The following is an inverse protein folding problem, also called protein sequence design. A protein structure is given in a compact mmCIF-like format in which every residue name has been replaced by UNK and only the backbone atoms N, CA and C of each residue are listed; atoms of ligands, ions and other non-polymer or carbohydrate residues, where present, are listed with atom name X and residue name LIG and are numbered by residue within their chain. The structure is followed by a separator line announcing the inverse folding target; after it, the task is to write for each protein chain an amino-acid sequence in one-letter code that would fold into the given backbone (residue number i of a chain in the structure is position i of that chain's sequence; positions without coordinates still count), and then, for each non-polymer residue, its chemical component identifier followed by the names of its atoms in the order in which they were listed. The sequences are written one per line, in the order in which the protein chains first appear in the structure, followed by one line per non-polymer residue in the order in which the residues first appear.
data_IF_447882646219
#
_entry.id   IF_447882646219
#
_cell.length_a   1.000
_cell.length_b   1.000
_cell.length_c   1.000
_cell.angle_alpha   90.00
_cell.angle_beta   90.00
_cell.angle_gamma   90.00
#
_symmetry.space_group_name_H-M   'P 1'
#
loop_
_entity.id
_entity.type
_entity.pdbx_description
1 polymer ?
#
# COMPACT_ATOMS: atom_id res chain seq x y z
N UNK A 1 25.86 -13.05 -17.42
CA UNK A 1 25.28 -13.65 -16.28
C UNK A 1 24.21 -12.55 -16.17
N UNK A 2 22.93 -12.93 -16.14
CA UNK A 2 21.82 -12.55 -15.55
C UNK A 2 21.72 -13.16 -14.15
N UNK A 3 21.53 -12.43 -12.85
CA UNK A 3 21.20 -13.27 -11.68
C UNK A 3 19.58 -12.67 -11.38
N UNK A 4 18.97 -13.78 -11.44
CA UNK A 4 17.40 -13.05 -10.94
C UNK A 4 17.16 -12.67 -9.61
N UNK A 5 16.82 -11.75 -9.41
CA UNK A 5 16.67 -11.27 -7.68
C UNK A 5 14.80 -11.45 -7.98
N UNK A 6 14.67 -12.30 -6.99
CA UNK A 6 13.19 -12.21 -6.59
C UNK A 6 12.77 -11.61 -5.15
N UNK A 7 12.03 -10.25 -5.47
CA UNK A 7 11.53 -9.63 -4.74
C UNK A 7 10.98 -10.41 -3.46
N UNK A 8 11.23 -10.08 -1.49
CA UNK A 8 10.81 -10.63 -0.68
C UNK A 8 9.44 -10.87 -0.92
N UNK A 9 8.62 -11.42 -0.05
CA UNK A 9 7.23 -11.07 -0.08
C UNK A 9 6.59 -9.85 0.69
N UNK A 10 5.72 -9.07 -0.30
CA UNK A 10 4.73 -7.77 0.15
C UNK A 10 4.22 -8.18 1.81
N UNK A 11 4.74 -7.52 3.03
CA UNK A 11 4.06 -7.63 4.20
C UNK A 11 3.26 -6.23 4.40
N UNK A 12 2.24 -6.10 4.83
CA UNK A 12 1.60 -4.80 4.85
C UNK A 12 0.98 -5.37 6.36
N UNK A 13 0.71 -3.94 7.25
CA UNK A 13 0.58 -4.09 8.10
C UNK A 13 -0.19 -2.42 8.70
N UNK A 14 -1.24 -2.30 9.17
CA UNK A 14 -2.23 -1.46 8.82
C UNK A 14 -2.68 -0.71 11.15
N UNK A 15 -1.98 0.02 11.31
CA UNK A 15 -2.52 0.61 12.73
C UNK A 15 -3.09 1.88 12.77
N UNK A 16 -3.87 1.84 14.07
CA UNK A 16 -4.29 3.36 14.64
C UNK A 16 -3.67 4.69 14.38
N UNK A 17 -3.06 5.52 14.68
CA UNK A 17 -2.61 7.33 15.31
C UNK A 17 -3.45 8.23 15.06
N UNK A 18 -4.25 7.93 16.27
CA UNK A 18 -4.95 8.85 16.68
C UNK A 18 -6.33 8.80 16.19
N UNK A 19 -6.89 9.81 15.18
CA UNK A 19 -7.70 9.48 13.91
C UNK A 19 -7.25 9.20 13.34
N UNK A 20 -6.08 9.05 12.98
CA UNK A 20 -5.09 8.30 11.21
C UNK A 20 -5.06 6.76 11.27
N UNK A 21 -4.86 6.83 10.30
CA UNK A 21 -4.00 5.35 10.13
C UNK A 21 -2.56 5.63 9.45
N UNK A 22 -1.77 4.46 10.17
CA UNK A 22 -0.61 4.18 9.55
C UNK A 22 -0.33 2.97 8.73
N UNK A 23 -0.45 2.60 7.85
CA UNK A 23 0.17 1.63 6.77
C UNK A 23 1.10 1.79 6.63
N UNK A 24 1.60 0.41 7.12
CA UNK A 24 3.46 0.11 6.51
C UNK A 24 3.19 -1.22 5.82
N UNK A 25 4.95 -1.48 5.50
CA UNK A 25 5.06 -2.09 4.77
C UNK A 25 6.05 -2.99 4.46
N UNK A 26 6.53 -4.02 4.37
CA UNK A 26 7.99 -4.91 4.00
C UNK A 26 8.14 -5.79 3.00
N UNK A 27 9.64 -5.87 2.22
CA UNK A 27 9.58 -6.50 1.75
C UNK A 27 9.07 -5.88 0.03
N UNK A 28 8.93 -6.69 -1.12
CA UNK A 28 8.83 -6.63 -2.44
C UNK A 28 9.51 -5.48 -2.74
N UNK A 29 9.82 -4.97 -4.12
CA UNK A 29 10.73 -4.28 -4.74
C UNK A 29 10.14 -2.92 -5.03
N UNK A 30 11.03 -1.54 -4.15
CA UNK A 30 10.41 -0.35 -4.52
C UNK A 30 10.40 -0.40 -6.42
N UNK A 31 9.84 0.69 -7.23
CA UNK A 31 8.95 1.50 -6.60
C UNK A 31 7.44 0.89 -6.00
N UNK A 32 7.02 1.32 -5.07
CA UNK A 32 5.33 0.90 -4.09
C UNK A 32 4.63 2.11 -5.00
N UNK A 33 3.44 1.44 -5.47
CA UNK A 33 2.22 2.01 -5.79
C UNK A 33 1.16 1.43 -4.60
N UNK A 34 0.80 2.46 -3.50
CA UNK A 34 -0.47 2.57 -2.73
C UNK A 34 -1.63 2.89 -3.20
N UNK A 35 -2.66 2.04 -3.18
CA UNK A 35 -4.03 2.43 -3.95
C UNK A 35 -5.11 2.08 -2.87
N UNK A 36 -6.53 2.51 -3.41
CA UNK A 36 -7.36 2.59 -2.34
C UNK A 36 -8.57 1.93 -3.27
N UNK A 37 -9.48 1.44 -2.89
CA UNK A 37 -10.87 1.37 -3.17
C UNK A 37 -12.16 1.29 -2.04
N UNK A 38 -13.46 1.77 -2.16
CA UNK A 38 -14.31 2.02 -1.29
C UNK A 38 -15.36 0.88 -0.98
N UNK A 39 -15.21 -0.36 -1.95
CA UNK A 39 -15.41 -1.56 -1.79
C UNK A 39 -15.00 -2.51 -2.97
N UNK A 40 -14.86 -4.08 -2.14
CA UNK A 40 -14.47 -5.17 -2.66
C UNK A 40 -15.35 -5.93 -3.57
N UNK A 41 -16.69 -5.86 -3.80
CA UNK A 41 -17.21 -6.21 -4.70
C UNK A 41 -16.99 -6.14 -6.22
N UNK A 42 -16.47 -5.09 -6.39
CA UNK A 42 -16.87 -4.45 -7.89
C UNK A 42 -15.21 -3.46 -7.08
N UNK A 43 -14.03 -3.08 -6.94
CA UNK A 43 -13.13 -2.94 -6.10
C UNK A 43 -12.40 -1.53 -7.64
N UNK A 44 -12.59 -0.44 -7.66
CA UNK A 44 -12.18 0.55 -8.44
C UNK A 44 -11.32 1.05 -8.12
N UNK A 45 -10.05 0.36 -8.19
CA UNK A 45 -8.21 0.20 -7.54
C UNK A 45 -7.67 2.25 -7.62
N UNK A 46 -7.82 3.24 -7.00
CA UNK A 46 -7.45 4.58 -7.27
C UNK A 46 -6.34 4.39 -6.52
N UNK A 47 -4.85 5.18 -7.51
CA UNK A 47 -3.57 5.31 -6.80
C UNK A 47 -3.99 6.81 -5.68
N UNK A 48 -3.28 6.52 -4.25
CA UNK A 48 -3.44 7.74 -3.49
C UNK A 48 -2.21 8.81 -3.78
N UNK A 49 -1.29 8.25 -3.53
CA UNK A 49 0.10 8.88 -4.50
C UNK A 49 0.50 8.59 -5.29
N UNK A 50 1.66 9.61 -6.01
CA UNK A 50 2.65 8.84 -6.89
C UNK A 50 3.63 7.78 -6.20
N UNK A 51 3.96 6.81 -7.32
CA UNK A 51 5.17 5.89 -6.73
C UNK A 51 6.13 6.38 -5.97
N UNK A 52 6.68 5.60 -4.97
CA UNK A 52 6.95 5.77 -3.65
C UNK A 52 8.22 5.09 -3.11
N UNK A 53 9.40 4.72 -2.75
CA UNK A 53 10.16 4.62 -1.87
C UNK A 53 10.33 4.35 -0.40
N UNK A 54 9.33 4.93 -0.42
CA UNK A 54 8.85 4.57 1.59
C UNK A 54 8.46 3.64 1.96
N UNK A 55 8.50 3.05 2.85
CA UNK A 55 7.66 1.89 3.24
C UNK A 55 6.68 2.47 4.34
N UNK A 56 5.94 3.58 4.61
CA UNK A 56 4.74 4.02 5.55
C UNK A 56 4.28 5.49 4.87
N UNK A 57 2.85 5.14 5.25
CA UNK A 57 1.85 6.05 4.53
C UNK A 57 1.04 6.59 5.78
N UNK A 58 0.69 7.67 6.08
CA UNK A 58 -0.09 8.46 6.85
C UNK A 58 -1.31 8.68 6.42
N UNK A 59 -2.21 7.56 6.76
CA UNK A 59 -3.75 8.02 5.76
C UNK A 59 -4.99 8.44 6.89
N UNK A 60 -5.78 9.26 6.10
CA UNK A 60 -6.79 10.11 6.77
C UNK A 60 -8.04 9.58 6.55
N UNK A 61 -8.28 9.10 7.07
CA UNK A 61 -9.33 8.24 6.64
C UNK A 61 -10.86 9.16 6.13
N UNK A 62 -11.59 9.38 4.78
CA UNK A 62 -12.61 10.08 4.40
C UNK A 62 -13.52 9.19 4.16
N UNK A 63 -13.79 7.92 4.28
CA UNK A 63 -15.14 7.41 4.15
C UNK A 63 -15.35 6.37 5.17
N UNK A 64 -16.65 5.79 5.29
CA UNK A 64 -16.92 4.71 6.15
C UNK A 64 -16.28 3.63 6.02
N UNK A 65 -15.75 2.81 5.30
CA UNK A 65 -14.93 2.27 4.53
C UNK A 65 -14.21 2.27 3.55
N UNK A 66 -13.03 1.63 3.76
CA UNK A 66 -11.79 2.25 2.61
C UNK A 66 -10.67 0.47 2.87
N UNK A 67 -10.43 0.71 1.30
CA UNK A 67 -9.34 -1.27 1.16
C UNK A 67 -8.33 -0.26 1.11
N UNK A 68 -7.16 -0.92 1.10
CA UNK A 68 -5.75 -0.41 0.72
C UNK A 68 -5.17 -1.81 0.06
N UNK A 69 -4.39 -1.35 -1.00
CA UNK A 69 -3.60 -2.56 -1.54
C UNK A 69 -2.11 -1.87 -2.09
N UNK A 70 -0.74 -2.84 -1.67
CA UNK A 70 0.48 -1.96 -1.69
C UNK A 70 0.66 -3.01 -3.17
N UNK A 71 1.34 -2.46 -3.54
CA UNK A 71 2.55 -3.27 -5.24
C UNK A 71 3.66 -2.49 -5.41
N UNK A 72 4.56 -3.78 -5.37
CA UNK A 72 6.12 -3.18 -6.18
C UNK A 72 6.18 -4.01 -7.24
N UNK A 73 7.44 -3.35 -7.95
CA UNK A 73 7.86 -4.54 -8.80
C UNK A 73 8.13 -5.80 -8.79
#
# INVERSE_FOLDING_TARGET
MRIAVVPAPLLASLAFQGTNLVLSWTGGQPPYQVQTAIDLGNPSWQPISGPTTNTTLLLAPTSTAAFYRIRGQ
#
